data_IF_278130598907
#
_entry.id   IF_278130598907
#
_cell.length_a   1.000
_cell.length_b   1.000
_cell.length_c   1.000
_cell.angle_alpha   90.00
_cell.angle_beta   90.00
_cell.angle_gamma   90.00
#
_symmetry.space_group_name_H-M   'P 1'
#
loop_
_entity.id
_entity.type
_entity.pdbx_description
1 polymer ?
#
# COMPACT_ATOMS: atom_id res chain seq x y z
N UNK A 1 1.34 15.98 -11.38
CA UNK A 1 2.13 17.11 -11.99
C UNK A 1 2.13 16.34 -13.30
N UNK A 2 2.57 17.01 -14.59
CA UNK A 2 2.47 16.60 -15.89
C UNK A 2 3.49 16.08 -16.05
N UNK A 3 4.34 15.89 -15.12
CA UNK A 3 5.45 15.08 -15.33
C UNK A 3 5.64 13.55 -14.43
N UNK A 4 4.61 13.22 -13.38
CA UNK A 4 4.58 12.34 -13.18
C UNK A 4 3.39 11.44 -13.74
N UNK A 5 2.26 12.49 -14.13
CA UNK A 5 1.39 11.94 -15.01
C UNK A 5 1.79 10.91 -16.92
N UNK A 6 3.00 12.10 -17.19
CA UNK A 6 3.68 11.08 -18.52
C UNK A 6 4.11 10.16 -17.88
N UNK A 7 4.83 10.19 -16.84
CA UNK A 7 5.89 8.78 -16.16
C UNK A 7 5.44 7.71 -15.90
N UNK A 8 4.20 7.89 -15.12
CA UNK A 8 2.66 6.62 -14.96
C UNK A 8 2.36 6.44 -16.41
N UNK A 9 1.83 7.17 -17.38
CA UNK A 9 1.50 6.77 -18.52
C UNK A 9 2.53 6.18 -19.49
N UNK A 10 3.38 6.09 -19.30
CA UNK A 10 4.77 5.59 -20.01
C UNK A 10 4.87 3.96 -19.76
N UNK A 11 5.25 4.48 -18.46
CA UNK A 11 5.95 3.32 -17.45
C UNK A 11 4.83 2.21 -16.79
N UNK A 12 3.75 2.65 -16.70
CA UNK A 12 2.64 1.82 -15.61
C UNK A 12 2.57 0.45 -16.50
N UNK A 13 2.50 -0.31 -17.30
CA UNK A 13 2.81 -1.58 -17.85
C UNK A 13 4.15 -2.29 -17.18
N UNK A 14 5.07 -1.52 -17.41
CA UNK A 14 6.53 -1.85 -16.74
C UNK A 14 6.64 -2.22 -15.18
N UNK A 15 6.21 -1.28 -14.92
CA UNK A 15 5.89 -1.02 -12.88
C UNK A 15 5.02 -2.25 -12.37
N UNK A 16 4.12 -2.36 -13.00
CA UNK A 16 3.11 -3.33 -12.55
C UNK A 16 3.25 -4.85 -13.35
N UNK A 17 3.33 -6.10 -12.61
CA UNK A 17 3.47 -7.29 -13.19
C UNK A 17 1.87 -8.09 -13.24
N UNK A 18 1.87 -8.90 -13.18
CA UNK A 18 1.00 -9.92 -13.75
C UNK A 18 0.17 -10.45 -12.18
N UNK A 19 1.11 -10.43 -11.45
CA UNK A 19 0.92 -10.80 -9.91
C UNK A 19 0.05 -9.82 -9.36
N UNK A 20 0.15 -8.36 -9.49
CA UNK A 20 -0.63 -7.71 -9.06
C UNK A 20 -1.92 -7.40 -9.76
N UNK A 21 -2.05 -7.84 -10.66
CA UNK A 21 -3.55 -7.46 -11.68
C UNK A 21 -4.27 -9.14 -10.93
N UNK A 22 -3.43 -9.82 -10.88
CA UNK A 22 -4.56 -11.07 -10.22
C UNK A 22 -4.97 -11.01 -9.03
N UNK A 23 -4.12 -10.08 -8.23
CA UNK A 23 -4.30 -9.60 -6.91
C UNK A 23 -5.63 -8.93 -6.84
N UNK A 24 -5.67 -7.76 -8.01
CA UNK A 24 -7.16 -7.00 -7.69
C UNK A 24 -8.53 -7.95 -8.32
N UNK A 25 -8.17 -8.38 -9.48
CA UNK A 25 -9.18 -9.52 -9.94
C UNK A 25 -9.85 -10.66 -8.58
N UNK A 26 -9.00 -10.86 -7.46
CA UNK A 26 -9.44 -11.62 -6.45
C UNK A 26 -9.85 -10.62 -5.21
N UNK A 27 -9.55 -9.73 -5.32
CA UNK A 27 -10.51 -8.62 -4.15
C UNK A 27 -12.10 -8.41 -4.86
N UNK A 28 -12.84 -8.68 -4.08
CA UNK A 28 -13.99 -8.58 -4.04
C UNK A 28 -14.68 -7.16 -4.61
N UNK A 29 -15.02 -6.57 -5.69
CA UNK A 29 -15.81 -5.57 -5.87
C UNK A 29 -16.22 -4.82 -4.72
N UNK A 30 -17.15 -5.29 -3.76
CA UNK A 30 -17.47 -5.15 -2.43
C UNK A 30 -17.04 -4.67 -1.33
N UNK A 31 -15.76 -5.30 -1.51
CA UNK A 31 -14.58 -5.11 -0.46
C UNK A 31 -14.17 -3.66 -0.73
N UNK A 32 -14.06 -2.93 0.64
CA UNK A 32 -13.09 -1.49 0.60
C UNK A 32 -11.41 -1.73 0.49
N UNK A 33 -11.06 -1.34 -0.34
CA UNK A 33 -9.76 -1.39 -0.70
C UNK A 33 -9.06 -0.49 -0.72
N UNK A 34 -7.54 0.14 0.41
CA UNK A 34 -7.30 0.77 0.27
C UNK A 34 -5.60 0.52 -0.61
N UNK A 35 -4.57 1.55 -0.72
CA UNK A 35 -3.40 1.57 -0.74
C UNK A 35 -2.53 2.09 0.44
N UNK A 36 -1.84 1.42 1.69
CA UNK A 36 -0.87 1.95 1.96
C UNK A 36 0.75 2.02 1.66
N UNK A 37 1.56 3.03 0.88
CA UNK A 37 2.59 3.14 1.08
C UNK A 37 3.36 3.78 1.35
N UNK A 38 4.88 3.65 0.96
CA UNK A 38 5.87 4.45 1.27
C UNK A 38 5.92 5.71 0.25
N UNK A 39 5.43 5.27 -0.98
CA UNK A 39 5.98 6.22 -1.65
C UNK A 39 5.25 7.73 -1.61
N UNK A 40 5.31 8.63 -2.11
CA UNK A 40 5.49 9.91 -2.06
C UNK A 40 3.52 10.37 -2.67
N UNK A 41 2.96 10.95 -2.06
CA UNK A 41 1.53 10.94 -2.21
C UNK A 41 1.04 11.16 -3.53
N UNK A 42 1.73 12.12 -4.38
CA UNK A 42 1.35 12.25 -5.90
C UNK A 42 1.57 11.44 -6.64
N UNK A 43 2.59 10.18 -6.39
CA UNK A 43 2.75 8.93 -6.87
C UNK A 43 1.58 8.25 -6.76
N UNK A 44 1.11 7.94 -5.21
CA UNK A 44 0.40 6.80 -4.70
C UNK A 44 -1.35 7.10 -5.35
N UNK A 45 -1.31 8.15 -5.26
CA UNK A 45 -2.51 8.05 -5.91
C UNK A 45 -2.74 8.39 -7.30
N UNK A 46 -1.99 8.16 -7.74
CA UNK A 46 -1.76 8.13 -9.53
C UNK A 46 -2.13 6.50 -9.65
N UNK A 47 -1.49 5.63 -9.08
CA UNK A 47 -1.42 3.80 -8.86
C UNK A 47 -2.94 3.76 -7.96
N UNK A 48 -3.46 4.47 -6.96
CA UNK A 48 -4.47 4.35 -6.65
C UNK A 48 -5.80 4.18 -8.02
N UNK A 49 -5.78 5.62 -8.61
CA UNK A 49 -6.77 5.66 -9.70
C UNK A 49 -6.90 4.56 -10.93
N UNK A 50 -5.15 4.47 -10.95
CA UNK A 50 -5.14 3.34 -11.85
C UNK A 50 -6.15 2.23 -11.88
N UNK A 51 -5.81 2.05 -10.73
CA UNK A 51 -5.97 0.75 -10.09
C UNK A 51 -8.01 0.52 -10.25
N UNK A 52 -8.13 1.52 -9.56
CA UNK A 52 -9.67 1.76 -9.39
C UNK A 52 -9.88 1.77 -7.94
N UNK A 53 -8.62 1.87 -6.84
CA UNK A 53 -8.98 2.04 -5.68
C UNK A 53 -9.05 3.73 -5.04
N UNK A 54 -10.06 3.31 -4.11
CA UNK A 54 -10.23 4.84 -3.82
C UNK A 54 -9.39 5.81 -2.70
N UNK A 55 -9.39 5.26 -1.99
CA UNK A 55 -8.15 5.66 -0.82
C UNK A 55 -6.72 5.00 -0.54
N UNK A 56 -5.70 6.18 -0.90
CA UNK A 56 -4.21 6.14 -0.77
C UNK A 56 -3.73 6.65 0.64
N UNK A 57 -3.27 6.05 1.34
CA UNK A 57 -2.28 6.11 2.33
C UNK A 57 -1.00 6.12 2.21
N UNK A 58 -0.13 7.37 1.83
CA UNK A 58 1.06 7.85 1.26
C UNK A 58 1.73 8.30 2.52
N UNK A 59 2.78 8.72 2.21
CA UNK A 59 3.85 9.77 2.47
C UNK A 59 3.31 10.99 1.86
N UNK A 60 3.51 11.92 2.86
CA UNK A 60 2.67 13.24 1.93
C UNK A 60 3.86 14.07 2.14
N UNK A 61 3.64 15.06 0.87
CA UNK A 61 4.73 16.06 0.48
C UNK A 61 4.04 17.29 0.87
N UNK A 62 4.67 18.15 1.32
CA UNK A 62 4.57 19.58 1.51
C UNK A 62 4.06 20.20 -0.02
N UNK A 63 3.16 20.76 0.28
CA UNK A 63 2.55 22.12 -0.80
C UNK A 63 2.62 23.28 -0.18
N UNK A 64 3.90 24.14 -0.82
CA UNK A 64 3.41 25.67 -0.55
C UNK A 64 3.13 26.38 -2.01
N UNK A 65 2.38 27.30 -2.32
CA UNK A 65 1.70 27.74 -3.42
C UNK A 65 1.61 27.33 -4.63
N UNK A 66 0.90 25.87 -4.56
CA UNK A 66 0.14 25.42 -5.65
C UNK A 66 1.44 24.11 -6.10
N UNK A 67 2.74 24.53 -5.30
CA UNK A 67 3.97 23.54 -5.52
C UNK A 67 4.52 22.65 -4.64
N UNK A 68 5.14 21.16 -5.14
CA UNK A 68 5.47 20.72 -4.24
C UNK A 68 7.34 21.21 -4.05
N UNK A 69 7.53 21.30 -2.47
CA UNK A 69 8.37 22.19 -1.68
C UNK A 69 9.66 21.53 -1.97
N UNK A 70 9.55 20.16 -2.13
CA UNK A 70 10.78 18.97 -1.88
C UNK A 70 10.92 18.67 -0.20
N UNK A 71 10.03 19.24 0.37
CA UNK A 71 10.15 18.43 1.79
C UNK A 71 9.01 17.65 1.61
N UNK A 72 8.61 16.81 2.97
CA UNK A 72 7.56 16.27 4.01
C UNK A 72 6.86 16.81 4.55
N UNK A 73 5.45 16.94 4.58
CA UNK A 73 4.68 16.90 5.50
C UNK A 73 4.41 15.96 6.15
N UNK A 74 5.23 16.00 7.46
CA UNK A 74 5.29 15.31 8.24
C UNK A 74 6.40 14.12 8.29
N UNK A 75 5.70 12.74 9.07
CA UNK A 75 6.95 11.76 8.99
C UNK A 75 6.75 10.92 7.46
N UNK A 76 7.71 9.98 7.00
CA UNK A 76 7.48 9.17 5.97
C UNK A 76 6.21 7.79 6.00
N UNK A 77 5.74 7.75 5.55
CA UNK A 77 4.75 6.16 5.80
C UNK A 77 5.55 5.25 5.70
N UNK A 78 6.46 4.85 6.97
CA UNK A 78 6.84 3.17 7.01
C UNK A 78 6.78 2.74 8.44
N UNK A 79 7.07 1.64 8.19
CA UNK A 79 6.55 0.61 9.51
C UNK A 79 5.36 1.12 10.34
N UNK A 80 6.14 1.73 11.67
CA UNK A 80 4.76 2.14 13.13
C UNK A 80 4.13 3.34 12.61
N UNK A 81 4.63 3.86 11.51
CA UNK A 81 3.74 5.00 11.06
C UNK A 81 2.61 4.60 10.36
N UNK A 82 2.67 3.97 9.19
CA UNK A 82 2.43 3.30 8.58
C UNK A 82 1.32 2.94 9.29
N UNK A 83 1.42 2.18 10.08
CA UNK A 83 0.68 0.90 10.67
C UNK A 83 -0.59 2.05 11.48
N UNK A 84 0.12 3.27 12.42
CA UNK A 84 -0.93 4.37 12.71
C UNK A 84 -1.65 5.30 11.77
N UNK A 85 -0.79 4.87 10.75
CA UNK A 85 -2.35 5.71 9.78
C UNK A 85 -3.17 4.90 9.32
N UNK A 86 -3.31 3.54 9.08
CA UNK A 86 -4.32 2.86 8.68
C UNK A 86 -5.02 2.50 9.83
N UNK A 87 -4.18 2.39 11.24
CA UNK A 87 -5.72 2.08 11.89
C UNK A 87 -6.32 3.64 11.89
N UNK A 88 -5.65 4.69 11.74
CA UNK A 88 -6.42 6.15 12.04
C UNK A 88 -8.00 6.12 10.74
N UNK A 89 -7.23 5.74 9.75
CA UNK A 89 -8.26 5.39 8.43
C UNK A 89 -8.95 4.51 8.85
N UNK A 90 -8.93 2.97 9.17
CA UNK A 90 -10.18 2.17 9.85
C UNK A 90 -11.12 2.85 10.94
N UNK A 91 -10.48 3.47 11.87
CA UNK A 91 -11.75 4.51 12.95
C UNK A 91 -12.47 5.41 12.22
N UNK A 92 -11.98 6.01 11.10
CA UNK A 92 -12.58 7.00 10.89
C UNK A 92 -13.95 6.06 9.52
N UNK A 93 -13.59 4.96 9.22
CA UNK A 93 -14.06 4.48 7.73
C UNK A 93 -15.11 3.34 9.28
N UNK A 94 -15.07 3.44 9.92
CA UNK A 94 -15.47 2.34 11.00
C UNK A 94 -15.40 1.26 10.93
N UNK A 95 -14.56 0.91 10.42
CA UNK A 95 -13.71 -0.70 10.21
C UNK A 95 -13.16 -1.29 11.25
N UNK A 96 -13.62 -2.40 11.63
CA UNK A 96 -13.11 -3.37 12.66
C UNK A 96 -12.28 -3.64 12.32
N UNK A 97 -10.69 -4.46 13.12
CA UNK A 97 -9.58 -4.77 13.16
C UNK A 97 -9.62 -6.08 12.19
N UNK A 98 -10.80 -6.95 12.69
CA UNK A 98 -11.18 -8.32 12.65
C UNK A 98 -11.44 -8.16 11.28
N UNK A 99 -11.79 -7.43 10.38
CA UNK A 99 -12.21 -6.95 8.94
C UNK A 99 -11.08 -6.76 7.89
N UNK A 100 -9.67 -7.31 8.45
CA UNK A 100 -8.65 -6.24 8.00
C UNK A 100 -7.92 -7.58 7.24
N UNK A 101 -7.62 -8.11 6.08
CA UNK A 101 -6.88 -8.79 5.27
C UNK A 101 -5.76 -8.05 4.35
N UNK A 102 -4.37 -7.98 4.89
CA UNK A 102 -3.53 -7.19 4.78
C UNK A 102 -2.43 -8.10 3.95
N UNK A 103 -2.15 -7.42 2.50
CA UNK A 103 -0.96 -7.80 1.09
C UNK A 103 0.19 -7.04 1.67
N UNK A 104 1.16 -7.79 1.22
CA UNK A 104 2.11 -6.78 1.65
C UNK A 104 3.84 -8.23 0.99
N UNK A 105 4.37 -7.44 0.52
CA UNK A 105 6.27 -8.26 -0.03
C UNK A 105 7.51 -7.88 1.04
N UNK A 106 7.45 -7.21 1.88
CA UNK A 106 8.34 -6.33 2.39
C UNK A 106 8.26 -6.44 4.74
N UNK A 107 9.18 -6.92 4.93
CA UNK A 107 9.41 -6.95 6.37
C UNK A 107 9.18 -5.66 6.87
N UNK A 108 9.35 -4.71 6.33
CA UNK A 108 9.29 -3.13 6.60
C UNK A 108 7.75 -3.00 6.84
N UNK A 109 6.62 -3.59 6.62
CA UNK A 109 5.27 -3.41 6.79
C UNK A 109 4.93 -4.66 8.07
N UNK A 110 6.46 -5.15 8.81
CA UNK A 110 5.75 -5.81 9.61
C UNK A 110 4.70 -5.29 11.24
N UNK A 111 5.01 -3.97 11.49
CA UNK A 111 3.68 -3.47 12.21
C UNK A 111 2.59 -3.93 12.04
N UNK A 112 2.13 -3.67 10.45
CA UNK A 112 0.64 -4.19 9.98
C UNK A 112 0.87 -5.62 10.31
N UNK A 113 1.72 -6.55 9.73
CA UNK A 113 1.35 -7.76 9.64
C UNK A 113 1.00 -8.47 11.30
N UNK A 114 1.76 -7.89 12.57
CA UNK A 114 0.91 -7.90 13.66
C UNK A 114 -0.41 -7.42 14.05
N UNK A 115 -0.65 -6.28 13.52
CA UNK A 115 -1.63 -5.80 13.69
C UNK A 115 -2.91 -6.21 12.78
N UNK A 116 -2.97 -7.13 11.77
CA UNK A 116 -4.09 -7.83 10.97
C UNK A 116 -4.08 -9.06 11.13
N UNK A 117 -5.42 -9.39 11.24
CA UNK A 117 -6.02 -10.49 11.82
C UNK A 117 -5.17 -12.03 10.45
N UNK A 118 -5.27 -11.16 9.28
CA UNK A 118 -5.30 -12.04 8.31
C UNK A 118 -4.28 -11.55 7.57
N UNK A 119 -3.22 -12.04 6.90
CA UNK A 119 -2.09 -11.50 6.21
C UNK A 119 -1.56 -12.33 4.55
N UNK A 120 -1.78 -11.96 3.82
CA UNK A 120 -1.23 -12.60 2.51
C UNK A 120 -0.09 -12.08 1.90
N UNK A 121 1.15 -12.87 1.91
CA UNK A 121 2.36 -12.27 1.73
C UNK A 121 2.49 -12.53 0.06
N UNK A 122 2.79 -11.68 -0.62
CA UNK A 122 2.90 -10.99 -1.81
C UNK A 122 4.80 -11.57 -2.53
N UNK A 123 5.51 -12.39 -3.12
CA UNK A 123 6.42 -12.02 -3.68
C UNK A 123 7.73 -11.31 -2.79
N UNK A 124 7.80 -11.91 -1.37
CA UNK A 124 8.12 -11.39 -0.22
C UNK A 124 9.99 -11.34 -0.28
N UNK A 125 10.13 -10.08 0.43
CA UNK A 125 11.15 -10.38 0.43
C UNK A 125 12.26 -11.48 1.64
N UNK A 126 13.80 -11.67 1.74
CA UNK A 126 13.76 -13.15 2.31
C UNK A 126 13.45 -13.01 3.84
N UNK A 127 13.24 -12.12 4.55
CA UNK A 127 13.07 -12.18 5.68
C UNK A 127 11.34 -12.37 6.19
N UNK A 128 10.99 -11.39 5.21
CA UNK A 128 9.46 -12.29 4.99
C UNK A 128 8.80 -13.00 4.72
N UNK A 129 9.39 -13.63 3.96
CA UNK A 129 9.45 -15.17 3.46
C UNK A 129 9.27 -16.18 4.66
N UNK A 130 10.78 -16.18 5.13
CA UNK A 130 10.90 -17.01 6.08
C UNK A 130 10.25 -17.32 7.30
N UNK A 131 9.72 -15.58 8.23
CA UNK A 131 8.11 -15.34 8.71
C UNK A 131 7.20 -15.96 8.52
N UNK A 132 6.53 -15.62 7.34
CA UNK A 132 5.44 -16.23 6.43
C UNK A 132 5.45 -17.81 6.46
N UNK A 133 6.90 -18.52 6.54
CA UNK A 133 6.45 -20.18 5.91
C UNK A 133 6.92 -20.48 7.55
N UNK A 134 7.43 -20.18 8.62
CA UNK A 134 7.51 -20.37 10.35
C UNK A 134 6.27 -20.08 10.56
N UNK A 135 5.29 -19.05 10.25
CA UNK A 135 3.67 -19.05 10.65
C UNK A 135 2.85 -19.19 9.77
N UNK A 136 3.27 -20.26 8.56
CA UNK A 136 2.57 -20.92 8.17
C UNK A 136 1.57 -19.65 7.23
N UNK A 137 1.35 -18.51 7.04
CA UNK A 137 0.40 -17.25 6.43
C UNK A 137 0.82 -18.15 4.81
N UNK A 138 -0.66 -17.64 4.45
CA UNK A 138 -0.43 -17.81 2.64
C UNK A 138 0.55 -16.92 1.82
N UNK A 139 1.28 -17.35 0.80
CA UNK A 139 2.30 -16.61 0.16
C UNK A 139 1.59 -16.96 -0.82
N UNK A 140 2.02 -16.12 -2.15
CA UNK A 140 1.61 -15.98 -3.37
C UNK A 140 3.39 -15.42 -4.17
N UNK A 141 3.54 -16.29 -4.63
CA UNK A 141 5.34 -16.49 -5.62
C UNK A 141 4.84 -15.67 -6.84
N UNK A 142 5.95 -15.35 -8.19
CA UNK A 142 5.54 -15.11 -9.57
C UNK A 142 5.84 -16.38 -9.92
#
# INVERSE_FOLDING_TARGET
SKLSDDFIEEYFDQLVDQVTFNLLDRIEKEDLSIIATGAMDFLGNKFSNKFGIQDCIATKTEIINNKISGRLDGSPNFGSDKKANVEEWCKRKNISKEEIIFYTDSINDFPLVEYSPKNVIVCPDHKLGKFAQENKLEIIYR
#
